data_IF_911524796361
#
_entry.id   IF_911524796361
#
_cell.length_a   1.000
_cell.length_b   1.000
_cell.length_c   1.000
_cell.angle_alpha   90.00
_cell.angle_beta   90.00
_cell.angle_gamma   90.00
#
_symmetry.space_group_name_H-M   'P 1'
#
loop_
_entity.id
_entity.type
_entity.pdbx_description
1 polymer ?
#
# COMPACT_ATOMS: atom_id res chain seq x y z
N UNK A 1 15.37 12.32 -2.21
CA UNK A 1 15.13 13.50 -3.37
C UNK A 1 15.72 15.21 -3.08
N UNK A 2 17.05 15.49 -3.45
CA UNK A 2 17.07 17.09 -3.17
C UNK A 2 15.70 17.95 -3.82
N UNK A 3 15.00 18.69 -3.07
CA UNK A 3 14.01 19.79 -3.41
C UNK A 3 14.09 20.41 -4.52
N UNK A 4 15.49 21.02 -4.32
CA UNK A 4 16.18 21.94 -5.17
C UNK A 4 15.89 21.37 -6.64
N UNK A 5 16.00 20.00 -7.54
CA UNK A 5 16.60 19.18 -8.34
C UNK A 5 15.19 18.75 -8.94
N UNK A 6 14.40 18.51 -7.97
CA UNK A 6 13.38 17.47 -8.20
C UNK A 6 12.02 18.36 -8.27
N UNK A 7 11.32 17.58 -9.29
CA UNK A 7 10.31 18.11 -9.92
C UNK A 7 9.23 17.46 -9.28
N UNK A 8 8.00 18.12 -8.85
CA UNK A 8 7.10 17.64 -7.62
C UNK A 8 6.21 16.23 -7.99
N UNK A 9 5.35 16.29 -9.40
CA UNK A 9 5.47 15.07 -10.17
C UNK A 9 6.86 13.83 -9.83
N UNK A 10 7.96 14.05 -10.07
CA UNK A 10 8.40 12.92 -9.69
C UNK A 10 8.82 12.87 -8.49
N UNK A 11 9.18 14.00 -7.16
CA UNK A 11 8.95 13.95 -5.56
C UNK A 11 7.58 13.09 -5.23
N UNK A 12 6.82 13.13 -5.68
CA UNK A 12 5.32 12.73 -5.33
C UNK A 12 5.55 11.30 -5.67
N UNK A 13 5.96 10.48 -6.73
CA UNK A 13 6.40 8.85 -7.20
C UNK A 13 7.15 8.57 -5.93
N UNK A 14 8.18 9.09 -6.20
CA UNK A 14 9.39 8.80 -4.62
C UNK A 14 8.95 8.68 -3.26
N UNK A 15 7.91 9.32 -3.08
CA UNK A 15 7.19 9.49 -1.70
C UNK A 15 7.27 8.48 -0.38
N UNK A 16 7.62 8.64 0.84
CA UNK A 16 7.02 7.68 1.47
C UNK A 16 5.24 7.00 1.56
N UNK A 17 5.12 8.19 1.38
CA UNK A 17 2.85 7.63 0.88
C UNK A 17 2.81 6.96 -0.01
N UNK A 18 4.00 7.18 -1.52
CA UNK A 18 3.28 6.46 -2.63
C UNK A 18 3.93 5.27 -2.59
N UNK A 19 5.20 5.09 -1.69
CA UNK A 19 5.68 3.62 -1.43
C UNK A 19 4.85 2.95 -0.63
N UNK A 20 4.02 3.18 0.07
CA UNK A 20 3.47 2.26 0.99
C UNK A 20 2.01 2.14 0.42
N UNK A 21 1.37 3.02 -0.43
CA UNK A 21 0.35 2.95 -0.91
C UNK A 21 0.68 1.86 -2.02
N UNK A 22 1.57 1.62 -2.72
CA UNK A 22 2.30 0.74 -3.61
C UNK A 22 2.25 -0.59 -3.12
N UNK A 23 2.48 -0.67 -1.76
CA UNK A 23 2.82 -1.91 -1.23
C UNK A 23 1.60 -2.40 -0.80
N UNK A 24 0.27 -1.27 0.25
CA UNK A 24 -1.07 -1.46 0.45
C UNK A 24 -1.77 -2.54 -1.11
N UNK A 25 -1.76 -1.65 -2.30
CA UNK A 25 -2.11 -2.39 -3.67
C UNK A 25 -1.28 -3.65 -3.84
N UNK A 26 -0.13 -4.17 -3.46
CA UNK A 26 0.52 -5.09 -3.95
C UNK A 26 -0.62 -6.81 -3.01
N UNK A 27 -0.43 -5.96 -1.73
CA UNK A 27 -1.01 -7.10 -0.64
C UNK A 27 -2.58 -7.07 -1.00
N UNK A 28 -3.05 -6.17 -1.52
CA UNK A 28 -4.50 -6.28 -1.17
C UNK A 28 -4.96 -7.16 -2.97
N UNK A 29 -3.83 -6.70 -3.88
CA UNK A 29 -3.53 -7.49 -5.16
C UNK A 29 -3.31 -9.45 -5.24
N UNK A 30 -2.58 -9.28 -3.88
CA UNK A 30 -2.27 -10.89 -3.78
C UNK A 30 -3.00 -11.91 -2.55
N UNK A 31 -3.63 -10.90 -2.21
CA UNK A 31 -5.05 -11.61 -1.17
C UNK A 31 -6.20 -11.75 -2.16
N UNK A 32 -6.41 -10.76 -3.11
CA UNK A 32 -7.46 -11.50 -4.18
C UNK A 32 -7.34 -12.86 -5.16
N UNK A 33 -5.79 -12.75 -5.76
CA UNK A 33 -5.35 -13.92 -5.99
C UNK A 33 -5.87 -14.85 -5.03
N UNK A 34 -4.91 -15.04 -3.43
CA UNK A 34 -4.75 -15.79 -2.72
C UNK A 34 -6.20 -16.41 -2.81
N UNK A 35 -7.49 -15.49 -2.46
CA UNK A 35 -8.71 -16.17 -2.58
C UNK A 35 -9.35 -16.74 -3.68
N UNK A 36 -8.63 -16.33 -4.92
CA UNK A 36 -9.75 -17.21 -6.16
C UNK A 36 -8.49 -18.24 -5.91
N UNK A 37 -7.73 -18.51 -5.90
CA UNK A 37 -6.93 -20.01 -5.37
C UNK A 37 -7.37 -20.80 -4.13
N UNK A 38 -8.60 -20.24 -3.62
CA UNK A 38 -9.61 -20.78 -2.36
C UNK A 38 -8.50 -21.07 -0.98
N UNK A 39 -7.16 -20.07 -0.74
CA UNK A 39 -6.44 -20.36 0.15
C UNK A 39 -6.68 -19.27 1.34
N UNK A 40 -7.57 -18.55 1.10
CA UNK A 40 -8.36 -17.43 1.81
C UNK A 40 -9.68 -16.87 1.35
N UNK A 41 -10.81 -16.90 2.43
CA UNK A 41 -11.74 -16.37 2.00
C UNK A 41 -11.93 -15.29 1.52
N UNK A 42 -13.37 -15.23 0.61
CA UNK A 42 -13.61 -14.43 -0.71
C UNK A 42 -14.03 -13.24 0.53
N UNK A 43 -14.74 -13.56 1.33
CA UNK A 43 -15.00 -12.21 2.42
C UNK A 43 -14.11 -11.62 3.13
N UNK A 44 -12.78 -12.28 3.58
CA UNK A 44 -11.75 -11.67 4.22
C UNK A 44 -11.03 -10.92 3.09
N UNK A 45 -10.60 -11.69 2.17
CA UNK A 45 -10.14 -10.23 1.00
C UNK A 45 -11.04 -9.70 0.62
N UNK A 46 -12.14 -9.44 0.18
CA UNK A 46 -13.26 -7.98 -0.02
C UNK A 46 -13.07 -7.50 1.40
N UNK A 47 -12.85 -7.75 2.77
CA UNK A 47 -13.18 -7.06 3.97
C UNK A 47 -11.78 -6.07 3.85
N UNK A 48 -10.24 -6.79 3.60
CA UNK A 48 -9.65 -5.80 3.41
C UNK A 48 -9.24 -5.01 2.22
N UNK A 49 -10.29 -5.37 0.96
CA UNK A 49 -10.27 -4.71 0.24
C UNK A 49 -10.82 -2.76 0.86
N UNK A 50 -11.63 -3.38 1.31
CA UNK A 50 -12.66 -1.89 1.92
C UNK A 50 -12.49 -0.80 2.83
N UNK A 51 -11.28 -2.04 3.78
CA UNK A 51 -11.16 -0.95 5.44
C UNK A 51 -9.54 -1.01 5.49
N UNK A 52 -8.68 -2.10 4.75
CA UNK A 52 -7.36 -1.71 4.65
C UNK A 52 -7.35 -0.55 4.64
N UNK A 53 -6.30 0.24 5.95
CA UNK A 53 -5.35 1.48 5.81
C UNK A 53 -4.48 1.81 6.71
N UNK A 54 -3.22 2.83 6.29
CA UNK A 54 -2.34 3.05 6.86
C UNK A 54 -2.07 4.46 7.18
N UNK A 55 -0.90 4.79 7.94
CA UNK A 55 -0.73 6.22 8.58
C UNK A 55 0.58 5.92 8.47
N UNK A 56 1.60 6.95 7.37
CA UNK A 56 2.92 7.25 7.62
C UNK A 56 3.55 7.07 9.90
N UNK A 57 2.78 7.89 10.36
CA UNK A 57 3.37 7.89 11.83
C UNK A 57 3.82 7.44 12.42
N UNK A 58 1.91 6.11 12.18
CA UNK A 58 2.28 4.88 12.69
C UNK A 58 3.33 3.58 12.32
N UNK A 59 3.50 4.02 10.67
CA UNK A 59 4.52 3.27 10.21
C UNK A 59 5.73 3.94 11.01
N UNK A 60 6.11 4.87 10.92
CA UNK A 60 7.59 5.21 11.53
C UNK A 60 7.66 4.89 12.76
N UNK A 61 6.73 4.67 14.08
CA UNK A 61 7.11 4.64 15.24
C UNK A 61 7.03 2.91 15.20
N UNK A 62 6.88 1.72 14.23
CA UNK A 62 7.14 0.75 14.46
C UNK A 62 8.43 0.08 14.08
N UNK A 63 9.10 1.31 12.86
CA UNK A 63 10.32 1.26 12.12
C UNK A 63 11.61 1.64 12.93
#
# INVERSE_FOLDING_TARGET
MIARYTRPEMGAIWSDQHKYECWLEVELAAAEALSEDGEVPVEAANALRRHATFTLARVQEIE
#
